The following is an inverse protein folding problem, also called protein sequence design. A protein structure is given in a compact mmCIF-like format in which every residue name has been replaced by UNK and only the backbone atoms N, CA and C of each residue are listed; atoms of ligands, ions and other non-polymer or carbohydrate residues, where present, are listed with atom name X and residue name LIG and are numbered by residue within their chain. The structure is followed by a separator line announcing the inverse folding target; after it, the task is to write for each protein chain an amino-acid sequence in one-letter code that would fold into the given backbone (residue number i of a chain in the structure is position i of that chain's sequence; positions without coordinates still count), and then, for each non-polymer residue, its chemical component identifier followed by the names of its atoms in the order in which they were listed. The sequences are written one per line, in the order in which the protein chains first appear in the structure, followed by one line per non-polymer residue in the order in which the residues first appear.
data_IF_139361172889
#
_entry.id   IF_139361172889
#
_cell.length_a   1.000
_cell.length_b   1.000
_cell.length_c   1.000
_cell.angle_alpha   90.00
_cell.angle_beta   90.00
_cell.angle_gamma   90.00
#
_symmetry.space_group_name_H-M   'P 1'
#
loop_
_entity.id
_entity.type
_entity.pdbx_description
1 polymer ?
#
# COMPACT_ATOMS: atom_id res chain seq x y z
N UNK A 1 31.97 21.80 14.68
CA UNK A 1 33.19 22.88 13.60
C UNK A 1 33.94 21.54 13.10
N UNK A 2 34.60 20.61 13.32
CA UNK A 2 35.23 20.10 12.58
C UNK A 2 34.68 19.07 11.68
N UNK A 3 33.12 19.02 11.78
CA UNK A 3 33.09 18.07 11.03
C UNK A 3 32.04 18.95 9.37
N UNK A 4 31.46 19.97 9.94
CA UNK A 4 31.54 21.12 8.77
C UNK A 4 32.55 21.43 8.16
N UNK A 5 33.56 21.80 8.61
CA UNK A 5 34.81 22.39 8.04
C UNK A 5 35.15 20.95 6.93
N UNK A 6 35.29 20.04 7.64
CA UNK A 6 35.63 18.57 6.44
C UNK A 6 34.37 18.67 5.12
N UNK A 7 33.46 18.79 5.71
CA UNK A 7 32.52 18.79 4.36
C UNK A 7 32.56 20.14 3.81
N UNK A 8 32.69 21.36 4.10
CA UNK A 8 33.35 22.38 3.29
C UNK A 8 34.27 22.18 2.12
N UNK A 9 35.53 21.89 2.67
CA UNK A 9 36.63 21.64 2.34
C UNK A 9 36.53 20.25 1.33
N UNK A 10 35.46 19.56 0.88
CA UNK A 10 35.21 18.12 0.42
C UNK A 10 36.37 17.22 0.84
N UNK A 11 37.09 17.42 1.96
CA UNK A 11 38.08 16.22 2.77
C UNK A 11 37.40 15.15 2.98
N UNK A 12 37.29 14.38 1.49
CA UNK A 12 36.67 12.77 1.89
C UNK A 12 37.64 12.04 2.90
N UNK A 13 38.55 12.00 2.87
CA UNK A 13 39.14 11.26 4.10
C UNK A 13 39.31 11.30 5.75
N UNK A 14 39.00 13.09 5.84
CA UNK A 14 38.88 13.15 7.22
C UNK A 14 37.23 12.88 7.20
N UNK A 15 36.16 13.35 6.47
CA UNK A 15 34.94 13.05 6.92
C UNK A 15 34.72 11.22 7.02
N UNK A 16 35.64 10.24 5.93
CA UNK A 16 35.22 9.18 6.03
C UNK A 16 35.39 8.50 7.58
N UNK A 17 36.99 9.13 7.84
CA UNK A 17 37.10 8.73 9.55
C UNK A 17 36.17 9.17 10.62
N UNK A 18 35.91 10.44 10.27
CA UNK A 18 34.93 10.84 11.69
C UNK A 18 33.54 10.25 11.21
N UNK A 19 32.69 10.11 10.06
CA UNK A 19 31.95 8.82 10.55
C UNK A 19 31.70 7.63 10.74
N UNK A 20 32.88 7.06 10.75
CA UNK A 20 33.86 5.43 10.79
C UNK A 20 33.98 5.18 12.41
N UNK A 21 34.37 6.33 13.03
CA UNK A 21 34.68 6.71 14.29
C UNK A 21 33.91 6.05 15.66
N UNK A 22 32.68 6.18 15.80
CA UNK A 22 31.96 5.61 16.16
C UNK A 22 31.52 7.24 17.29
N UNK A 23 31.81 7.96 16.89
CA UNK A 23 31.41 9.77 17.49
C UNK A 23 30.68 10.08 18.33
N UNK A 24 29.22 9.15 16.84
CA UNK A 24 28.07 9.86 16.91
C UNK A 24 27.23 9.12 17.73
N UNK A 25 27.56 7.84 18.46
CA UNK A 25 27.12 7.05 19.36
C UNK A 25 26.95 7.36 20.48
N UNK A 26 28.17 8.70 21.00
CA UNK A 26 28.49 9.04 21.93
C UNK A 26 27.32 10.10 22.36
N UNK A 27 26.81 10.54 21.57
CA UNK A 27 26.30 12.09 21.67
C UNK A 27 24.70 11.97 22.70
N UNK A 28 24.85 11.90 23.56
CA UNK A 28 23.77 12.01 24.55
C UNK A 28 22.66 13.19 24.17
N UNK A 29 23.07 14.12 23.65
CA UNK A 29 22.21 15.09 23.16
C UNK A 29 21.31 14.78 21.78
N UNK A 30 20.22 14.92 22.30
CA UNK A 30 18.58 14.50 21.52
C UNK A 30 19.19 15.59 20.43
N UNK A 31 19.06 17.15 20.77
CA UNK A 31 19.13 17.92 19.71
C UNK A 31 20.02 17.75 18.75
N UNK A 32 21.27 17.78 19.20
CA UNK A 32 22.61 17.70 18.13
C UNK A 32 22.01 16.37 17.26
N UNK A 33 21.44 15.16 17.38
CA UNK A 33 21.41 14.30 17.00
C UNK A 33 19.91 14.70 15.92
N UNK A 34 19.00 15.24 15.94
CA UNK A 34 17.96 15.90 15.62
C UNK A 34 18.65 17.07 14.70
N UNK A 35 19.35 17.87 14.47
CA UNK A 35 20.40 18.47 13.86
C UNK A 35 21.16 17.91 12.30
N UNK A 36 21.82 16.72 13.26
CA UNK A 36 22.82 15.67 12.27
C UNK A 36 22.11 15.19 11.44
N UNK A 37 21.12 14.20 11.91
CA UNK A 37 20.16 13.41 11.11
C UNK A 37 19.68 13.60 9.61
N UNK A 38 19.30 14.77 9.38
CA UNK A 38 19.02 15.30 8.06
C UNK A 38 20.20 15.74 7.34
N UNK A 39 21.50 16.23 8.00
CA UNK A 39 22.34 16.41 6.66
C UNK A 39 23.22 14.34 6.89
N UNK A 40 23.32 13.67 7.71
CA UNK A 40 23.56 12.22 7.57
C UNK A 40 22.88 12.13 6.81
N UNK A 41 21.41 12.30 6.14
CA UNK A 41 20.44 11.45 5.71
C UNK A 41 21.27 11.75 3.79
N UNK A 42 21.50 13.24 4.00
CA UNK A 42 21.54 13.45 3.00
C UNK A 42 22.64 12.88 2.06
N UNK A 43 24.05 13.10 2.97
CA UNK A 43 25.00 13.01 2.81
C UNK A 43 25.19 11.24 2.36
N UNK A 44 24.85 10.20 2.86
CA UNK A 44 24.60 8.86 2.62
C UNK A 44 23.96 8.49 1.44
N UNK A 45 22.73 9.26 0.96
CA UNK A 45 22.01 8.95 0.17
C UNK A 45 22.67 9.77 -1.66
N UNK A 46 23.15 11.05 -1.62
CA UNK A 46 23.65 11.99 -2.13
C UNK A 46 25.40 12.23 -2.29
N UNK A 47 26.26 12.09 -1.45
CA UNK A 47 27.62 12.28 -1.69
C UNK A 47 28.01 11.42 -3.15
N UNK A 48 28.86 12.00 -3.75
CA UNK A 48 29.72 11.66 -4.98
C UNK A 48 30.53 10.67 -4.38
N UNK A 49 31.44 10.58 -3.39
CA UNK A 49 31.68 9.20 -2.85
C UNK A 49 31.68 8.28 -2.06
N UNK A 50 31.60 7.44 -2.74
CA UNK A 50 31.26 5.80 -2.38
C UNK A 50 31.27 5.75 -0.67
N UNK A 51 32.53 6.06 -0.32
CA UNK A 51 33.41 5.63 0.72
C UNK A 51 32.40 6.22 1.93
N UNK A 52 32.39 7.36 1.73
CA UNK A 52 31.71 8.87 2.54
C UNK A 52 30.30 8.84 2.71
N UNK A 53 29.33 8.30 1.42
CA UNK A 53 28.19 7.86 2.01
C UNK A 53 27.99 6.05 2.65
N UNK A 54 28.67 5.22 2.53
CA UNK A 54 28.60 4.31 3.56
C UNK A 54 29.14 4.13 5.28
N UNK A 55 29.61 5.83 4.83
CA UNK A 55 30.23 5.58 6.27
C UNK A 55 29.41 6.64 7.04
N UNK A 56 28.61 7.43 6.36
CA UNK A 56 26.93 8.19 6.71
C UNK A 56 26.26 7.44 7.20
N UNK A 57 25.94 6.07 6.28
CA UNK A 57 24.86 5.12 6.38
C UNK A 57 25.15 4.22 7.68
N UNK A 58 26.45 3.72 7.84
CA UNK A 58 27.01 3.25 8.85
C UNK A 58 26.63 4.16 10.02
N UNK A 59 27.10 5.54 10.52
CA UNK A 59 26.68 6.49 11.56
C UNK A 59 24.92 6.52 11.62
N UNK A 60 24.79 6.72 10.32
CA UNK A 60 23.08 7.04 11.19
C UNK A 60 22.53 5.90 11.68
N UNK A 61 22.87 4.39 10.85
CA UNK A 61 21.78 3.30 10.96
C UNK A 61 22.78 2.72 13.00
N UNK A 62 23.34 2.87 12.60
CA UNK A 62 23.97 3.16 14.56
C UNK A 62 23.21 3.90 15.52
N UNK A 63 23.05 5.39 14.94
CA UNK A 63 22.23 6.21 15.54
C UNK A 63 20.84 6.05 15.86
N UNK A 64 20.19 5.03 15.02
CA UNK A 64 18.73 4.32 14.89
C UNK A 64 18.95 3.62 16.00
N UNK A 65 19.82 2.75 15.90
CA UNK A 65 19.96 1.19 17.19
C UNK A 65 20.77 1.92 18.21
N UNK A 66 20.74 2.88 18.07
CA UNK A 66 20.90 3.13 20.57
C UNK A 66 19.78 3.71 20.69
N UNK A 67 19.17 4.53 19.97
CA UNK A 67 18.24 5.68 21.08
C UNK A 67 17.19 5.24 21.52
N UNK A 68 17.22 5.95 22.91
CA UNK A 68 16.30 5.44 24.06
C UNK A 68 14.61 5.72 23.41
N UNK A 69 13.11 5.31 23.76
CA UNK A 69 12.45 5.35 23.04
C UNK A 69 10.96 6.84 23.21
N UNK A 70 12.02 7.56 23.70
CA UNK A 70 11.54 9.05 24.36
C UNK A 70 11.80 9.83 22.89
N UNK A 71 12.68 9.95 22.17
CA UNK A 71 13.41 10.68 20.99
C UNK A 71 12.71 10.83 19.92
N UNK A 72 11.27 10.76 19.77
CA UNK A 72 10.58 10.80 18.37
C UNK A 72 10.71 11.91 17.58
N UNK A 73 10.86 11.11 15.92
CA UNK A 73 10.70 11.90 14.74
C UNK A 73 12.19 12.95 14.28
N UNK A 74 12.67 12.45 13.51
CA UNK A 74 14.12 12.77 13.22
C UNK A 74 13.92 13.03 11.61
N UNK A 75 13.36 12.40 11.08
CA UNK A 75 12.91 12.44 9.21
C UNK A 75 12.01 12.54 8.95
N UNK A 76 11.69 13.78 8.31
CA UNK A 76 10.63 14.82 8.01
C UNK A 76 10.90 14.01 6.23
N UNK A 77 9.22 14.39 5.52
CA UNK A 77 9.14 14.13 4.23
C UNK A 77 9.73 15.00 3.42
N UNK A 78 10.14 16.59 3.54
CA UNK A 78 10.66 17.69 3.04
C UNK A 78 12.60 16.81 2.68
N UNK A 79 13.18 16.48 3.57
CA UNK A 79 14.38 15.81 3.24
C UNK A 79 14.55 14.71 2.57
N UNK A 80 13.60 13.51 2.84
CA UNK A 80 13.30 13.02 1.64
C UNK A 80 12.76 13.38 0.37
N UNK A 81 12.36 14.17 0.07
CA UNK A 81 11.71 14.72 -1.46
C UNK A 81 12.77 15.63 -1.85
N UNK A 82 13.74 16.04 -1.21
CA UNK A 82 14.61 17.28 -1.54
C UNK A 82 15.66 16.28 -2.18
N UNK A 83 15.74 14.92 -1.35
CA UNK A 83 17.29 14.02 -1.84
C UNK A 83 16.31 13.44 -3.24
N UNK A 84 15.34 12.70 -3.49
CA UNK A 84 14.83 12.24 -4.53
C UNK A 84 14.88 13.38 -5.98
N UNK A 85 14.58 14.47 -5.04
CA UNK A 85 14.84 15.43 -6.17
C UNK A 85 16.37 15.37 -7.05
N UNK A 86 17.27 15.42 -6.14
CA UNK A 86 18.62 15.42 -6.59
C UNK A 86 19.19 14.17 -7.29
N UNK A 87 18.03 13.19 -6.98
CA UNK A 87 18.46 12.24 -7.62
C UNK A 87 17.86 11.84 -9.25
N UNK A 88 17.02 12.82 -9.54
CA UNK A 88 16.50 12.99 -10.93
C UNK A 88 14.93 12.78 -10.70
N UNK A 89 14.41 12.60 -9.30
CA UNK A 89 12.84 13.01 -9.73
C UNK A 89 11.87 14.18 -9.85
N UNK A 90 10.98 14.07 -10.69
CA UNK A 90 10.23 15.26 -10.96
C UNK A 90 9.50 15.99 -9.82
N UNK A 91 10.10 17.21 -9.39
CA UNK A 91 9.16 17.72 -8.63
C UNK A 91 8.26 18.04 -8.32
N UNK A 92 7.51 18.23 -9.81
CA UNK A 92 6.02 18.40 -9.68
C UNK A 92 5.26 16.95 -9.43
N UNK A 93 5.39 16.17 -9.27
CA UNK A 93 5.01 14.80 -8.79
C UNK A 93 5.15 14.85 -6.92
N UNK A 94 6.37 15.15 -6.93
CA UNK A 94 6.96 15.38 -5.23
C UNK A 94 6.07 16.46 -4.42
N UNK A 95 6.04 17.43 -5.15
CA UNK A 95 5.30 18.50 -4.66
C UNK A 95 3.66 18.60 -4.60
N UNK A 96 2.95 17.06 -5.33
CA UNK A 96 1.93 16.91 -4.81
C UNK A 96 1.74 15.96 -3.66
N UNK A 97 2.68 15.68 -3.26
CA UNK A 97 2.67 14.60 -2.01
C UNK A 97 2.65 15.21 -0.52
N UNK A 98 2.94 16.63 -0.62
CA UNK A 98 3.04 17.71 0.22
C UNK A 98 3.03 19.28 0.13
N UNK A 99 2.59 19.87 0.78
CA UNK A 99 2.98 21.33 0.88
C UNK A 99 4.20 21.83 0.97
N UNK A 100 4.84 23.11 0.95
CA UNK A 100 5.81 23.81 1.25
C UNK A 100 7.50 22.92 1.36
N UNK A 101 7.42 22.41 0.05
CA UNK A 101 8.78 21.64 -0.24
C UNK A 101 9.62 22.04 -1.59
N UNK A 102 10.51 23.15 -0.38
CA UNK A 102 11.09 24.03 -1.39
C UNK A 102 12.30 23.05 -2.68
N UNK A 103 12.63 23.05 -3.64
CA UNK A 103 13.75 22.36 -3.89
C UNK A 103 14.70 23.14 -4.93
N UNK A 104 15.35 22.77 -4.87
CA UNK A 104 16.65 23.50 -5.01
C UNK A 104 16.24 24.10 -6.19
N UNK A 105 16.69 24.79 -7.09
CA UNK A 105 16.53 25.40 -8.56
C UNK A 105 17.92 24.90 -9.69
N UNK A 106 18.89 24.09 -9.04
CA UNK A 106 20.01 23.48 -9.79
C UNK A 106 19.23 22.23 -10.31
N UNK A 107 19.64 22.00 -11.30
CA UNK A 107 19.32 20.87 -12.33
C UNK A 107 20.02 19.72 -11.92
N UNK A 108 19.53 18.37 -11.74
CA UNK A 108 20.01 17.60 -10.41
C UNK A 108 21.24 16.90 -11.44
N UNK A 109 22.00 16.25 -10.80
CA UNK A 109 23.79 15.94 -11.46
C UNK A 109 23.11 14.60 -12.38
N UNK A 110 23.41 14.21 -13.45
CA UNK A 110 22.97 13.09 -14.28
C UNK A 110 23.83 12.04 -13.62
N UNK A 111 22.96 11.25 -13.25
CA UNK A 111 23.87 9.53 -12.41
C UNK A 111 23.67 8.78 -13.70
N UNK A 112 24.64 7.82 -13.78
CA UNK A 112 24.22 6.53 -14.62
C UNK A 112 23.11 5.82 -13.65
N UNK A 113 21.97 4.61 -14.69
CA UNK A 113 21.30 3.95 -14.25
C UNK A 113 21.48 3.22 -13.15
N UNK A 114 23.12 2.81 -12.66
CA UNK A 114 23.45 1.65 -12.01
C UNK A 114 23.87 2.67 -10.69
N UNK A 115 24.63 3.66 -10.59
CA UNK A 115 24.86 4.39 -9.35
C UNK A 115 23.14 5.13 -8.99
N UNK A 116 22.28 5.41 -9.87
CA UNK A 116 20.86 5.84 -8.99
C UNK A 116 19.91 4.65 -8.42
N UNK A 117 20.10 3.59 -9.10
CA UNK A 117 19.75 2.64 -8.48
C UNK A 117 20.47 2.09 -6.99
N UNK A 118 21.20 2.17 -6.83
CA UNK A 118 22.07 2.43 -5.57
C UNK A 118 21.95 3.30 -4.43
N UNK A 119 21.61 4.30 -4.93
CA UNK A 119 21.35 5.37 -4.21
C UNK A 119 19.99 5.54 -4.00
N UNK A 120 18.87 5.10 -4.52
CA UNK A 120 17.73 5.24 -3.93
C UNK A 120 17.10 3.34 -3.06
N UNK A 121 18.06 2.85 -3.65
CA UNK A 121 17.63 1.48 -3.04
C UNK A 121 18.58 1.98 -1.29
N UNK A 122 19.56 2.81 -0.96
CA UNK A 122 20.23 2.98 0.20
C UNK A 122 19.18 4.14 1.01
N UNK A 123 18.49 4.82 0.36
CA UNK A 123 17.41 6.08 0.60
C UNK A 123 16.10 5.14 1.05
N UNK A 124 15.85 4.09 0.59
CA UNK A 124 14.62 3.48 0.69
C UNK A 124 14.90 2.45 2.13
N UNK A 125 16.10 1.97 2.01
CA UNK A 125 16.97 0.90 3.63
C UNK A 125 17.05 2.26 4.77
N UNK A 126 17.16 3.27 4.45
CA UNK A 126 17.01 4.04 5.66
C UNK A 126 15.94 4.73 6.09
N UNK A 127 15.14 5.08 4.85
CA UNK A 127 13.53 5.06 5.44
C UNK A 127 13.41 3.86 5.75
N UNK A 128 13.12 2.95 5.56
CA UNK A 128 12.83 1.14 6.34
C UNK A 128 13.34 1.37 7.56
N UNK A 129 14.83 1.67 7.97
CA UNK A 129 15.29 1.45 9.35
C UNK A 129 14.82 2.82 10.01
N UNK A 130 14.56 3.88 9.39
CA UNK A 130 13.72 4.89 10.21
C UNK A 130 12.27 4.68 11.17
N UNK A 131 11.66 3.99 10.55
CA UNK A 131 10.04 3.13 9.81
C UNK A 131 10.30 2.04 11.35
N UNK A 132 11.16 1.19 11.39
CA UNK A 132 11.17 0.24 12.07
C UNK A 132 11.65 0.63 13.58
N UNK A 133 12.42 1.89 14.07
CA UNK A 133 12.94 3.03 14.79
C UNK A 133 11.83 3.89 15.44
N UNK A 134 10.53 3.80 14.74
CA UNK A 134 9.27 4.32 15.21
C UNK A 134 10.01 5.93 15.21
N UNK A 135 10.96 6.45 13.98
CA UNK A 135 11.57 7.90 14.19
C UNK A 135 11.05 8.35 12.57
N UNK A 136 10.09 8.30 11.89
CA UNK A 136 9.13 9.22 11.00
C UNK A 136 8.00 9.84 11.28
N UNK A 137 8.05 11.17 11.24
CA UNK A 137 7.00 11.77 11.53
C UNK A 137 5.71 11.42 11.13
N UNK A 138 4.38 11.12 12.32
CA UNK A 138 3.43 10.37 12.26
C UNK A 138 2.18 11.00 10.70
N UNK A 139 2.41 12.28 10.51
CA UNK A 139 1.88 13.14 9.60
C UNK A 139 2.74 12.59 8.45
N UNK A 140 3.58 12.51 8.01
CA UNK A 140 4.66 12.28 7.20
C UNK A 140 4.33 10.72 6.83
N UNK A 141 3.75 9.62 7.60
CA UNK A 141 3.62 8.88 6.84
C UNK A 141 2.38 8.15 5.68
N UNK A 142 1.54 8.62 5.79
CA UNK A 142 0.80 8.59 4.39
C UNK A 142 1.58 8.93 3.04
N UNK A 143 2.06 10.55 2.52
CA UNK A 143 2.93 10.66 1.42
C UNK A 143 3.79 10.26 1.54
N UNK A 144 5.11 9.26 2.40
CA UNK A 144 5.58 8.38 2.09
C UNK A 144 5.56 7.10 1.56
N UNK A 145 4.55 6.51 2.30
CA UNK A 145 3.57 5.25 1.62
C UNK A 145 3.36 5.45 0.30
N UNK A 146 2.85 6.48 -0.35
CA UNK A 146 2.76 7.12 -1.82
C UNK A 146 4.20 7.16 -2.02
N UNK A 147 4.87 7.80 -1.73
CA UNK A 147 6.27 7.97 -2.52
C UNK A 147 6.83 6.55 -3.22
N UNK A 148 6.88 5.90 -1.78
CA UNK A 148 7.35 4.50 -1.80
C UNK A 148 6.71 3.39 -3.52
N UNK A 149 5.32 3.64 -3.30
CA UNK A 149 4.82 2.96 -4.66
C UNK A 149 4.69 4.31 -5.88
N UNK A 150 5.31 5.08 -5.50
CA UNK A 150 5.57 5.82 -7.02
C UNK A 150 6.77 5.07 -7.62
N UNK A 151 7.52 5.31 -6.44
CA UNK A 151 9.24 4.47 -6.93
C UNK A 151 8.69 3.20 -7.52
N UNK A 152 7.81 2.01 -6.79
CA UNK A 152 7.70 0.98 -7.18
C UNK A 152 7.21 1.40 -8.95
N UNK A 153 6.74 1.93 -9.46
CA UNK A 153 6.32 2.21 -10.73
C UNK A 153 6.74 2.79 -11.42
N UNK A 154 8.19 2.88 -10.83
CA UNK A 154 9.22 3.28 -12.09
C UNK A 154 9.73 2.11 -13.04
N UNK A 155 9.71 1.92 -14.43
CA UNK A 155 9.93 1.18 -15.15
C UNK A 155 11.65 0.43 -14.95
N UNK A 156 12.56 1.29 -14.62
CA UNK A 156 13.69 1.59 -13.81
C UNK A 156 14.45 0.70 -12.61
N UNK A 157 13.45 0.88 -11.96
CA UNK A 157 12.88 0.16 -10.34
C UNK A 157 13.57 -1.61 -10.66
N UNK A 158 14.42 -1.68 -10.26
CA UNK A 158 14.71 -3.85 -10.37
C UNK A 158 14.22 -4.32 -9.61
N UNK A 159 13.91 -6.05 -9.67
CA UNK A 159 13.29 -6.37 -8.67
C UNK A 159 13.51 -6.33 -7.67
N UNK A 160 14.73 -6.53 -7.09
CA UNK A 160 15.64 -6.19 -5.85
C UNK A 160 14.94 -5.17 -5.07
N UNK A 161 15.03 -3.54 -5.72
CA UNK A 161 14.95 -2.48 -5.30
C UNK A 161 13.16 -2.90 -5.02
N UNK A 162 12.14 -3.04 -5.64
CA UNK A 162 11.07 -3.28 -5.55
C UNK A 162 10.84 -4.49 -4.03
N UNK A 163 11.47 -5.30 -3.77
CA UNK A 163 11.25 -5.75 -2.89
C UNK A 163 11.17 -5.00 -1.80
N UNK A 164 12.64 -4.79 -1.37
CA UNK A 164 12.96 -3.23 -0.57
C UNK A 164 11.82 -2.41 -0.20
N UNK A 165 11.24 -1.90 -1.25
CA UNK A 165 10.07 -1.05 -1.25
C UNK A 165 8.95 -1.57 -0.46
N UNK A 166 8.62 -2.72 -0.89
CA UNK A 166 7.27 -3.30 -0.36
C UNK A 166 7.82 -4.00 1.69
N UNK A 167 9.27 -4.20 1.73
CA UNK A 167 9.17 -4.17 3.05
C UNK A 167 9.27 -2.36 3.98
N UNK A 168 9.30 -1.83 2.96
CA UNK A 168 9.79 -0.36 3.57
C UNK A 168 8.21 0.07 3.54
N UNK A 169 6.87 -0.04 2.89
CA UNK A 169 6.12 -0.05 3.26
C UNK A 169 5.40 -0.72 4.10
N UNK A 170 5.57 -1.94 4.83
CA UNK A 170 5.04 -2.80 5.72
C UNK A 170 5.71 -1.83 6.89
N UNK A 171 7.06 -1.67 6.69
CA UNK A 171 7.61 -0.98 8.23
C UNK A 171 6.88 0.22 8.71
N UNK A 172 6.26 1.58 7.57
CA UNK A 172 5.82 2.54 7.73
C UNK A 172 4.45 2.02 8.37
N UNK A 173 3.41 0.97 7.64
CA UNK A 173 2.23 0.84 8.37
C UNK A 173 2.28 -0.18 9.14
N UNK A 174 3.03 -1.24 9.80
CA UNK A 174 2.80 -1.82 10.70
C UNK A 174 3.71 -1.48 11.97
N UNK A 175 3.54 0.03 12.15
CA UNK A 175 3.97 0.81 13.67
C UNK A 175 3.48 -0.09 15.05
N UNK A 176 4.43 -0.27 16.19
CA UNK A 176 3.86 -0.96 17.18
C UNK A 176 2.68 -0.41 17.87
N UNK A 177 2.24 1.38 17.42
CA UNK A 177 1.21 1.79 17.72
C UNK A 177 0.27 2.42 17.28
N UNK A 178 0.26 1.78 15.37
CA UNK A 178 -0.90 2.04 14.39
C UNK A 178 -1.95 1.91 14.95
N UNK A 179 -2.95 2.88 14.67
CA UNK A 179 -4.62 2.51 15.18
C UNK A 179 -4.79 2.97 13.57
N UNK A 180 -6.14 1.88 13.60
CA UNK A 180 -6.67 2.23 12.35
C UNK A 180 -7.00 3.30 12.18
N UNK A 181 -6.96 4.58 12.78
CA UNK A 181 -7.86 5.90 12.25
C UNK A 181 -6.23 6.37 11.41
N UNK A 182 -4.96 6.05 11.59
CA UNK A 182 -3.98 6.13 10.63
C UNK A 182 -3.95 5.72 9.71
N UNK A 183 -4.57 4.23 9.11
CA UNK A 183 -4.62 3.70 8.11
C UNK A 183 -5.30 4.30 6.65
N UNK A 184 -6.55 4.80 6.86
CA UNK A 184 -7.57 6.01 6.36
C UNK A 184 -6.70 6.64 5.63
N UNK A 185 -5.64 7.99 6.54
CA UNK A 185 -4.79 8.91 5.62
C UNK A 185 -3.90 8.28 4.15
N UNK A 186 -3.51 6.72 4.77
CA UNK A 186 -2.38 6.77 3.72
C UNK A 186 -3.64 6.20 2.79
N UNK A 187 -4.52 5.55 2.57
CA UNK A 187 -5.41 5.16 1.82
C UNK A 187 -6.09 6.32 0.64
N UNK A 188 -6.10 7.32 1.73
CA UNK A 188 -6.85 8.78 0.79
C UNK A 188 -5.48 9.23 0.35
N UNK A 189 -4.10 9.12 0.51
CA UNK A 189 -2.89 9.70 0.06
C UNK A 189 -2.97 9.12 -1.12
N UNK A 190 -2.76 7.71 -1.71
CA UNK A 190 -2.27 6.83 -2.36
C UNK A 190 -3.69 6.84 -3.47
N UNK A 191 -5.32 7.17 -3.07
CA UNK A 191 -5.87 7.26 -3.88
C UNK A 191 -5.84 8.72 -4.47
N UNK A 192 -5.73 9.78 -4.24
CA UNK A 192 -4.96 11.15 -4.45
C UNK A 192 -4.59 11.16 -5.55
N UNK A 193 -3.47 10.48 -5.43
CA UNK A 193 -2.18 10.44 -6.34
C UNK A 193 -2.76 9.30 -7.54
N UNK A 194 -3.15 7.91 -6.89
CA UNK A 194 -3.53 7.19 -8.39
C UNK A 194 -5.07 8.18 -9.29
N UNK A 195 -5.48 8.86 -8.69
CA UNK A 195 -6.38 9.67 -9.61
C UNK A 195 -6.23 10.22 -10.79
N UNK A 196 -4.63 10.73 -10.55
CA UNK A 196 -3.93 11.21 -12.07
C UNK A 196 -3.50 9.96 -13.17
N UNK A 197 -3.34 8.66 -12.45
CA UNK A 197 -2.99 8.02 -13.33
C UNK A 197 -3.42 7.08 -14.07
N UNK A 198 -3.25 6.48 -14.98
CA UNK A 198 -3.84 5.37 -15.63
C UNK A 198 -4.24 4.36 -15.34
N UNK A 199 -5.65 3.50 -15.76
CA UNK A 199 -5.75 2.33 -15.39
C UNK A 199 -4.57 1.36 -15.03
N UNK A 200 -3.88 1.08 -16.02
CA UNK A 200 -2.64 -0.10 -15.87
C UNK A 200 -1.98 0.69 -14.75
N UNK A 201 -1.62 1.91 -14.56
CA UNK A 201 -0.99 2.36 -13.52
C UNK A 201 -1.52 1.91 -12.33
N UNK A 202 -2.52 2.52 -11.58
CA UNK A 202 -3.88 2.30 -10.81
C UNK A 202 -3.41 0.40 -10.42
N UNK A 203 -3.38 -0.01 -11.37
CA UNK A 203 -3.57 -2.13 -11.30
C UNK A 203 -2.21 -2.06 -10.36
N UNK A 204 -0.94 -0.98 -11.65
CA UNK A 204 0.31 -1.73 -11.13
C UNK A 204 0.73 -1.25 -9.53
N UNK A 205 0.66 0.13 -9.62
CA UNK A 205 0.11 0.82 -7.94
C UNK A 205 -0.23 -0.56 -6.77
N UNK A 206 -1.61 -0.70 -6.93
CA UNK A 206 -2.08 -1.69 -6.01
C UNK A 206 -1.72 -3.19 -5.88
N UNK A 207 -1.19 -3.80 -6.83
CA UNK A 207 -0.21 -4.71 -6.98
C UNK A 207 1.27 -4.90 -6.53
N UNK A 208 2.15 -3.25 -6.45
CA UNK A 208 2.96 -3.18 -5.79
C UNK A 208 2.61 -2.74 -3.96
N UNK A 209 1.47 -2.65 -3.78
CA UNK A 209 1.14 -2.54 -2.47
C UNK A 209 0.79 -3.73 -1.88
N UNK A 210 1.64 -4.20 -0.10
CA UNK A 210 1.94 -5.18 0.67
C UNK A 210 0.41 -5.79 0.78
N UNK A 211 0.42 -7.13 0.88
CA UNK A 211 -1.07 -7.79 1.26
C UNK A 211 -0.72 -8.79 2.55
N UNK A 212 0.34 -8.96 2.72
CA UNK A 212 0.83 -9.20 3.94
C UNK A 212 0.34 -8.13 5.59
N UNK A 213 -0.44 -9.33 6.40
CA UNK A 213 -0.68 -8.26 7.50
C UNK A 213 -2.25 -7.97 7.79
N UNK A 214 -3.30 -8.08 9.06
CA UNK A 214 -4.67 -7.61 8.47
C UNK A 214 -4.46 -5.86 8.49
N UNK A 215 -3.65 -5.04 8.27
CA UNK A 215 -3.63 -3.88 8.25
C UNK A 215 -3.43 -3.46 6.74
N UNK A 216 -2.09 -3.84 6.28
CA UNK A 216 -2.15 -4.18 4.84
C UNK A 216 -3.41 -4.61 3.65
N UNK A 217 -4.05 -6.18 4.44
CA UNK A 217 -4.86 -6.34 3.45
C UNK A 217 -6.21 -5.51 3.42
N UNK A 218 -6.71 -5.03 4.63
CA UNK A 218 -8.06 -4.20 4.98
C UNK A 218 -7.72 -2.80 3.80
N UNK A 219 -6.36 -2.41 3.86
CA UNK A 219 -5.89 -1.00 2.84
C UNK A 219 -5.82 -1.49 1.40
N UNK A 220 -5.50 -2.25 1.14
CA UNK A 220 -5.21 -3.04 -0.34
C UNK A 220 -6.77 -3.12 -1.09
N UNK A 221 -7.54 -3.76 0.00
CA UNK A 221 -9.38 -3.72 -0.20
C UNK A 221 -9.76 -2.25 -0.38
N UNK A 222 -9.62 -1.40 0.30
CA UNK A 222 -10.33 -0.01 0.27
C UNK A 222 -9.52 0.63 -0.46
N UNK A 223 -8.41 0.76 -1.01
CA UNK A 223 -7.76 1.27 -2.01
C UNK A 223 -8.14 0.69 -3.39
N UNK A 224 -8.38 -0.87 -3.57
CA UNK A 224 -9.24 -1.13 -4.58
C UNK A 224 -10.84 -0.60 -5.13
N UNK A 225 -11.43 -0.54 -3.73
CA UNK A 225 -12.83 -0.14 -3.73
C UNK A 225 -12.69 1.09 -4.54
N UNK A 226 -11.78 2.04 -3.69
CA UNK A 226 -11.93 3.52 -3.97
C UNK A 226 -10.93 3.90 -6.05
N UNK A 227 -10.68 2.59 -6.09
CA UNK A 227 -9.99 3.00 -7.73
C UNK A 227 -11.00 2.35 -8.78
N UNK A 228 -12.46 1.66 -8.24
CA UNK A 228 -13.64 1.55 -8.79
C UNK A 228 -14.33 2.77 -8.63
N UNK A 229 -14.59 3.20 -7.78
CA UNK A 229 -15.50 4.40 -7.44
C UNK A 229 -15.03 5.68 -7.38
N UNK A 230 -14.15 6.10 -8.13
CA UNK A 230 -13.45 7.39 -8.36
C UNK A 230 -12.76 8.22 -7.19
N UNK A 231 -12.46 7.36 -6.01
CA UNK A 231 -11.88 7.97 -4.74
C UNK A 231 -13.02 8.55 -4.01
N UNK A 232 -13.91 7.41 -3.22
CA UNK A 232 -15.20 7.59 -2.54
C UNK A 232 -14.95 7.43 -1.14
N UNK A 233 -13.35 7.29 -0.78
CA UNK A 233 -12.87 7.33 0.75
C UNK A 233 -12.79 8.82 1.57
N UNK A 234 -13.15 9.79 1.77
CA UNK A 234 -13.47 11.03 2.14
C UNK A 234 -14.45 11.05 3.03
N UNK A 235 -15.38 10.22 2.99
CA UNK A 235 -17.01 10.18 4.07
C UNK A 235 -16.39 8.92 4.42
N UNK A 236 -15.22 7.94 4.55
CA UNK A 236 -15.25 6.39 5.26
C UNK A 236 -15.46 6.68 7.04
N UNK A 237 -16.15 6.24 7.41
CA UNK A 237 -15.77 6.27 8.99
C UNK A 237 -15.00 5.05 9.62
N UNK A 238 -14.42 5.21 10.93
CA UNK A 238 -13.57 4.34 11.04
C UNK A 238 -14.11 2.93 11.44
N UNK A 239 -15.35 2.73 11.73
CA UNK A 239 -16.28 1.73 11.76
C UNK A 239 -16.85 1.18 10.70
N UNK A 240 -17.08 1.80 9.63
CA UNK A 240 -16.92 1.57 8.35
C UNK A 240 -15.97 1.07 7.56
N UNK A 241 -14.49 1.79 8.19
CA UNK A 241 -13.26 0.98 7.75
C UNK A 241 -13.22 -0.36 7.92
N UNK A 242 -13.40 -0.44 9.34
CA UNK A 242 -12.96 -2.08 9.94
C UNK A 242 -13.88 -2.90 8.96
N UNK A 243 -15.01 -3.01 8.50
CA UNK A 243 -15.83 -3.36 7.67
C UNK A 243 -15.27 -3.72 6.57
N UNK A 244 -15.37 -4.77 5.97
CA UNK A 244 -15.17 -4.94 4.20
C UNK A 244 -15.89 -4.03 3.39
N UNK A 245 -15.40 -3.67 2.01
CA UNK A 245 -16.20 -2.70 1.77
C UNK A 245 -17.56 -2.84 1.18
N UNK A 246 -18.76 -2.00 0.89
CA UNK A 246 -19.98 -1.97 0.60
C UNK A 246 -19.97 -2.97 -0.44
N UNK A 247 -20.77 -4.38 -0.44
CA UNK A 247 -20.91 -5.33 -1.80
C UNK A 247 -22.09 -4.52 -2.46
N UNK A 248 -23.20 -4.45 -2.16
CA UNK A 248 -24.15 -3.44 -3.32
C UNK A 248 -23.92 -2.68 -3.39
N UNK A 249 -22.91 -2.03 -3.68
CA UNK A 249 -22.41 -0.74 -4.72
C UNK A 249 -21.20 -1.49 -5.50
N UNK A 250 -20.64 -2.52 -5.33
CA UNK A 250 -19.98 -3.59 -6.52
C UNK A 250 -21.24 -4.16 -7.17
N UNK A 251 -22.09 -4.34 -6.32
CA UNK A 251 -23.42 -5.55 -7.38
C UNK A 251 -23.39 -4.46 -8.28
N UNK A 252 -23.76 -2.98 -7.70
CA UNK A 252 -24.75 -1.74 -8.48
C UNK A 252 -23.65 -1.23 -10.00
N UNK A 253 -22.44 -1.42 -9.45
CA UNK A 253 -21.56 -1.04 -10.22
C UNK A 253 -21.16 -2.62 -11.54
N UNK A 254 -22.07 -3.30 -11.53
CA UNK A 254 -21.53 -4.70 -12.27
C UNK A 254 -22.90 -4.91 -13.00
N UNK A 255 -24.27 -4.45 -12.39
CA UNK A 255 -25.56 -4.23 -13.00
C UNK A 255 -25.56 -3.33 -13.64
N UNK A 256 -24.71 -2.05 -13.62
CA UNK A 256 -24.95 -0.96 -14.58
C UNK A 256 -24.96 -1.06 -16.21
N UNK A 257 -25.56 -0.75 -16.95
CA UNK A 257 -25.50 -1.05 -18.53
C UNK A 257 -25.28 0.33 -18.94
N UNK A 258 -25.25 1.96 -18.22
CA UNK A 258 -25.03 2.78 -18.62
C UNK A 258 -24.06 3.06 -19.73
N UNK A 259 -23.62 3.97 -20.46
CA UNK A 259 -22.82 3.83 -21.74
C UNK A 259 -21.37 4.21 -21.25
N UNK A 260 -21.28 4.85 -19.93
CA UNK A 260 -19.94 4.37 -19.16
C UNK A 260 -19.60 3.33 -17.77
N UNK A 261 -20.88 2.29 -18.03
CA UNK A 261 -20.62 1.07 -16.78
C UNK A 261 -19.37 0.73 -16.83
N UNK A 262 -18.78 0.49 -16.16
CA UNK A 262 -17.24 0.17 -15.86
C UNK A 262 -16.99 -1.46 -16.39
N UNK A 263 -17.90 -2.63 -16.15
CA UNK A 263 -17.92 -3.39 -16.59
C UNK A 263 -18.98 -3.95 -17.25
N UNK A 264 -19.34 -3.16 -18.58
CA UNK A 264 -20.37 -4.00 -19.60
C UNK A 264 -19.49 -3.88 -20.73
N UNK A 265 -19.81 -4.96 -21.19
CA UNK A 265 -19.65 -6.04 -22.65
C UNK A 265 -20.54 -5.82 -23.53
N UNK A 266 -20.08 -4.38 -24.51
CA UNK A 266 -21.06 -3.97 -25.36
C UNK A 266 -19.80 -3.93 -27.12
N UNK A 267 -19.78 -5.24 -27.59
CA UNK A 267 -18.97 -5.60 -28.91
C UNK A 267 -20.05 -4.73 -29.69
N UNK A 268 -19.04 -4.06 -30.74
CA UNK A 268 -17.08 -4.42 -30.53
C UNK A 268 -16.57 -3.02 -29.96
N UNK A 269 -17.48 -2.53 -29.14
CA UNK A 269 -16.38 -1.46 -28.37
C UNK A 269 -15.64 -1.27 -27.34
N UNK A 270 -15.80 -2.55 -26.71
CA UNK A 270 -15.21 -2.57 -25.31
C UNK A 270 -13.94 -2.76 -25.50
N UNK A 271 -13.10 -2.13 -24.67
CA UNK A 271 -11.93 -2.16 -24.47
C UNK A 271 -11.87 -3.58 -23.54
N UNK A 272 -11.14 -4.30 -23.79
CA UNK A 272 -10.74 -5.70 -23.30
C UNK A 272 -9.89 -5.79 -22.42
N UNK A 273 -8.99 -4.66 -22.48
CA UNK A 273 -8.02 -4.69 -21.28
C UNK A 273 -7.95 -3.69 -20.36
N UNK A 274 -8.61 -2.59 -20.48
CA UNK A 274 -9.55 -1.94 -19.66
C UNK A 274 -9.98 -2.88 -18.51
N UNK A 275 -11.38 -3.90 -19.32
CA UNK A 275 -12.07 -4.74 -18.37
C UNK A 275 -11.06 -5.85 -17.46
N UNK A 276 -10.26 -6.11 -18.06
CA UNK A 276 -9.20 -7.00 -17.29
C UNK A 276 -8.84 -6.34 -16.03
N UNK A 277 -8.31 -5.34 -16.69
CA UNK A 277 -7.92 -4.27 -15.22
C UNK A 277 -8.52 -4.16 -14.09
N UNK A 278 -9.66 -3.75 -14.46
CA UNK A 278 -10.99 -3.62 -13.93
C UNK A 278 -11.42 -5.12 -12.78
N UNK A 279 -11.05 -6.08 -13.52
CA UNK A 279 -11.82 -7.29 -13.31
C UNK A 279 -10.30 -7.77 -12.39
N UNK A 280 -9.48 -7.44 -12.51
CA UNK A 280 -8.29 -7.66 -11.22
C UNK A 280 -8.26 -6.86 -10.04
N UNK A 281 -8.63 -5.09 -10.38
CA UNK A 281 -9.17 -4.55 -8.93
C UNK A 281 -10.02 -5.33 -8.22
N UNK A 282 -11.16 -5.58 -9.43
CA UNK A 282 -12.34 -6.04 -8.47
C UNK A 282 -12.05 -7.32 -7.77
N UNK A 283 -10.85 -8.34 -8.19
CA UNK A 283 -10.39 -9.28 -7.26
C UNK A 283 -9.78 -8.95 -5.87
N UNK A 284 -9.34 -8.14 -5.99
CA UNK A 284 -8.86 -7.74 -4.80
C UNK A 284 -9.64 -7.24 -3.78
N UNK A 285 -10.78 -6.14 -4.16
CA UNK A 285 -12.01 -5.68 -3.01
C UNK A 285 -12.84 -7.21 -2.75
N UNK A 286 -12.79 -7.86 -3.43
CA UNK A 286 -13.45 -9.60 -3.27
C UNK A 286 -12.57 -10.78 -2.40
N UNK A 287 -11.54 -10.11 -1.76
CA UNK A 287 -10.74 -10.77 -1.73
C UNK A 287 -10.81 -11.40 0.23
N UNK A 288 -11.98 -10.69 0.84
CA UNK A 288 -11.83 -10.92 1.73
C UNK A 288 -13.31 -11.94 1.99
N UNK A 289 -13.85 -12.56 0.92
CA UNK A 289 -15.10 -13.44 1.35
C UNK A 289 -15.56 -14.65 2.76
N UNK A 290 -14.63 -14.65 3.65
CA UNK A 290 -15.25 -14.86 4.88
C UNK A 290 -16.02 -13.43 5.67
N UNK A 291 -15.31 -12.69 5.81
CA UNK A 291 -15.65 -11.29 6.41
C UNK A 291 -17.02 -10.92 5.42
N UNK A 292 -17.36 -11.30 4.57
CA UNK A 292 -18.58 -10.05 3.50
C UNK A 292 -19.52 -11.58 3.73
N UNK A 293 -19.29 -13.42 4.11
CA UNK A 293 -20.09 -13.95 4.22
C UNK A 293 -20.79 -13.38 5.78
N UNK A 294 -19.66 -13.79 6.74
CA UNK A 294 -19.89 -13.34 8.10
C UNK A 294 -20.77 -12.12 8.28
N UNK A 295 -21.26 -11.26 7.46
CA UNK A 295 -21.89 -9.47 7.59
C UNK A 295 -23.20 -9.94 6.61
N UNK A 296 -23.77 -11.38 5.96
CA UNK A 296 -24.60 -11.58 5.19
C UNK A 296 -25.42 -12.49 6.02
N UNK A 297 -24.45 -13.24 7.24
CA UNK A 297 -25.55 -13.94 8.04
C UNK A 297 -27.01 -12.89 8.59
N UNK A 298 -27.68 -13.25 8.01
CA UNK A 298 -29.19 -12.90 9.10
C UNK A 298 -28.98 -12.91 10.75
N UNK A 299 -29.09 -11.30 11.19
CA UNK A 299 -29.33 -11.56 12.46
C UNK A 299 -30.24 -12.65 13.39
N UNK A 300 -31.43 -13.08 13.15
CA UNK A 300 -31.94 -14.19 13.38
C UNK A 300 -32.30 -14.80 12.35
N UNK A 301 -31.86 -16.50 12.72
CA UNK A 301 -32.45 -17.86 11.55
C UNK A 301 -33.58 -17.47 11.35
N UNK A 302 -34.01 -17.51 9.97
CA UNK A 302 -35.04 -17.79 9.16
C UNK A 302 -36.05 -18.80 9.65
N UNK A 303 -37.56 -18.90 9.39
CA UNK A 303 -37.62 -20.55 9.49
C UNK A 303 -37.83 -21.28 8.49
N UNK A 304 -37.69 -22.40 8.28
CA UNK A 304 -37.28 -23.43 7.39
C UNK A 304 -38.06 -23.36 6.00
N UNK A 305 -38.92 -22.62 6.21
CA UNK A 305 -39.93 -22.61 4.81
C UNK A 305 -39.58 -20.85 4.23
N UNK A 306 -38.80 -20.17 4.30
CA UNK A 306 -38.61 -18.80 3.75
C UNK A 306 -37.16 -18.90 2.43
N UNK A 307 -37.51 -18.70 1.07
CA UNK A 307 -36.87 -19.03 0.19
C UNK A 307 -35.55 -17.88 0.36
N UNK A 308 -34.43 -18.80 0.63
CA UNK A 308 -33.27 -17.92 0.67
C UNK A 308 -32.82 -16.82 0.11
N UNK A 309 -33.10 -15.55 0.58
CA UNK A 309 -32.80 -14.30 0.08
C UNK A 309 -30.75 -14.25 -1.07
N UNK A 310 -30.99 -13.67 -2.23
CA UNK A 310 -29.84 -14.63 -2.89
C UNK A 310 -28.75 -14.06 -1.98
N UNK A 311 -28.01 -14.12 -1.81
CA UNK A 311 -26.80 -13.22 -0.55
C UNK A 311 -25.79 -12.51 -2.04
N UNK A 312 -25.10 -11.59 -1.80
CA UNK A 312 -24.99 -10.41 -2.22
C UNK A 312 -23.47 -10.96 -3.33
N UNK A 313 -22.78 -12.15 -2.64
CA UNK A 313 -21.62 -12.53 -3.31
C UNK A 313 -22.56 -13.19 -4.15
N UNK A 314 -23.11 -14.24 -3.80
CA UNK A 314 -23.79 -15.13 -5.28
C UNK A 314 -24.23 -14.47 -6.81
N UNK A 315 -25.13 -13.25 -5.95
CA UNK A 315 -25.42 -12.15 -7.09
C UNK A 315 -24.08 -11.98 -7.84
N UNK A 316 -23.48 -11.69 -7.45
CA UNK A 316 -21.70 -10.92 -7.52
C UNK A 316 -21.31 -12.35 -8.96
N UNK A 317 -21.47 -13.39 -8.28
CA UNK A 317 -20.62 -14.21 -8.71
C UNK A 317 -21.74 -14.90 -10.65
N UNK A 318 -22.80 -14.82 -9.67
CA UNK A 318 -24.09 -15.11 -11.29
C UNK A 318 -24.11 -13.95 -12.21
N UNK A 319 -23.29 -12.55 -12.23
CA UNK A 319 -23.48 -11.78 -12.82
C UNK A 319 -21.82 -11.95 -13.60
N UNK A 320 -21.17 -12.00 -12.70
CA UNK A 320 -19.65 -12.29 -13.43
C UNK A 320 -20.05 -13.80 -14.77
N UNK A 321 -20.48 -14.40 -14.20
CA UNK A 321 -20.90 -15.86 -15.08
C UNK A 321 -21.21 -15.09 -16.17
N UNK A 322 -22.66 -14.25 -16.24
CA UNK A 322 -23.26 -13.59 -17.03
C UNK A 322 -22.07 -12.83 -18.16
N UNK A 323 -21.66 -11.70 -17.98
CA UNK A 323 -20.61 -11.01 -18.46
C UNK A 323 -19.60 -11.71 -18.87
N UNK A 324 -19.33 -13.06 -19.05
CA UNK A 324 -18.30 -14.05 -19.33
C UNK A 324 -19.05 -14.44 -20.12
N UNK A 325 -19.86 -14.87 -20.70
CA UNK A 325 -21.04 -15.65 -21.59
C UNK A 325 -21.10 -14.28 -22.64
N UNK A 326 -21.41 -13.36 -22.19
CA UNK A 326 -21.28 -12.03 -23.55
C UNK A 326 -20.01 -12.36 -24.20
N UNK A 327 -19.14 -12.68 -23.37
CA UNK A 327 -17.88 -12.49 -24.56
C UNK A 327 -17.45 -13.39 -25.69
N UNK A 328 -17.68 -13.54 -26.61
CA UNK A 328 -17.49 -14.29 -27.76
C UNK A 328 -15.85 -14.31 -28.39
N UNK A 329 -15.27 -15.15 -27.97
CA UNK A 329 -13.33 -16.00 -28.42
C UNK A 329 -13.13 -16.79 -28.99
N UNK A 330 -14.49 -16.88 -29.40
CA UNK A 330 -14.48 -18.30 -31.08
C UNK A 330 -13.23 -18.38 -31.78
N UNK A 331 -12.66 -17.16 -31.84
CA UNK A 331 -11.29 -17.12 -33.05
C UNK A 331 -9.99 -16.94 -32.21
N UNK A 332 -8.79 -17.50 -32.28
CA UNK A 332 -7.89 -17.85 -31.95
C UNK A 332 -6.87 -15.93 -32.30
N UNK A 333 -7.76 -15.39 -32.76
CA UNK A 333 -7.52 -13.99 -32.93
C UNK A 333 -7.53 -13.12 -31.50
N UNK A 334 -7.94 -13.44 -30.52
CA UNK A 334 -8.88 -12.72 -29.71
C UNK A 334 -8.23 -13.17 -28.37
N UNK A 335 -6.97 -12.69 -27.88
CA UNK A 335 -6.31 -13.38 -26.88
C UNK A 335 -6.87 -12.61 -25.69
N UNK A 336 -6.54 -11.17 -25.65
CA UNK A 336 -7.64 -10.09 -24.98
C UNK A 336 -8.67 -10.88 -24.11
N UNK A 337 -9.87 -11.15 -24.84
CA UNK A 337 -10.96 -11.78 -24.94
C UNK A 337 -10.55 -12.69 -23.80
N UNK A 338 -9.86 -13.61 -24.20
CA UNK A 338 -9.70 -14.87 -23.44
C UNK A 338 -8.87 -14.86 -22.49
N UNK A 339 -8.37 -13.84 -22.02
CA UNK A 339 -7.91 -13.38 -21.06
C UNK A 339 -8.81 -12.61 -19.72
N UNK A 340 -9.82 -11.96 -20.39
CA UNK A 340 -10.86 -11.67 -19.76
C UNK A 340 -11.74 -12.10 -18.85
N UNK A 341 -12.13 -13.51 -20.07
CA UNK A 341 -12.74 -14.65 -19.66
C UNK A 341 -11.99 -15.17 -18.44
N UNK A 342 -10.94 -15.72 -18.90
CA UNK A 342 -10.29 -16.36 -17.93
C UNK A 342 -10.55 -15.83 -15.93
N UNK A 343 -9.88 -13.98 -16.07
CA UNK A 343 -9.69 -13.90 -15.61
C UNK A 343 -11.33 -13.70 -14.20
N UNK A 344 -12.27 -13.29 -14.98
CA UNK A 344 -14.08 -13.39 -14.29
C UNK A 344 -14.27 -15.12 -14.06
N UNK A 345 -13.69 -15.92 -14.81
CA UNK A 345 -13.91 -17.09 -14.33
C UNK A 345 -13.09 -17.96 -12.70
N UNK A 346 -12.30 -17.26 -13.15
CA UNK A 346 -11.18 -17.58 -11.62
C UNK A 346 -11.84 -17.07 -10.30
N UNK A 347 -12.29 -15.66 -10.52
CA UNK A 347 -12.70 -14.95 -9.52
C UNK A 347 -13.94 -15.52 -9.19
N UNK A 348 -15.07 -16.04 -10.08
CA UNK A 348 -16.24 -16.42 -10.04
C UNK A 348 -15.75 -17.59 -9.12
N UNK A 349 -14.75 -18.63 -9.12
CA UNK A 349 -14.95 -19.83 -8.66
C UNK A 349 -14.34 -19.66 -7.59
N UNK A 350 -12.70 -18.40 -7.30
CA UNK A 350 -12.78 -18.50 -5.56
C UNK A 350 -13.94 -17.73 -5.08
N UNK A 351 -14.69 -16.91 -5.28
CA UNK A 351 -15.76 -16.50 -4.51
C UNK A 351 -16.81 -17.72 -4.05
N UNK A 352 -16.96 -18.32 -4.88
CA UNK A 352 -17.67 -19.88 -4.82
C UNK A 352 -17.11 -20.80 -3.78
N UNK A 353 -15.47 -20.84 -3.84
CA UNK A 353 -15.47 -22.33 -3.24
C UNK A 353 -14.44 -21.60 -1.84
N UNK A 354 -14.54 -20.14 -1.80
CA UNK A 354 -13.81 -19.17 -0.48
C UNK A 354 -15.21 -19.43 0.14
N UNK A 355 -16.70 -18.91 -0.13
CA UNK A 355 -17.93 -18.74 0.77
C UNK A 355 -18.58 -20.09 1.20
N UNK A 356 -18.44 -20.78 0.38
CA UNK A 356 -18.33 -22.65 0.53
C UNK A 356 -17.58 -22.99 1.46
N UNK A 357 -16.70 -22.60 2.04
CA UNK A 357 -15.92 -23.07 2.85
C UNK A 357 -16.22 -21.78 4.19
N UNK A 358 -16.56 -21.29 3.86
CA UNK A 358 -16.78 -20.11 5.14
C UNK A 358 -18.19 -20.34 5.35
N UNK A 359 -18.92 -21.18 4.86
CA UNK A 359 -20.18 -21.33 5.19
C UNK A 359 -20.43 -22.99 6.31
N UNK A 360 -19.67 -23.75 6.21
CA UNK A 360 -19.05 -24.63 6.70
C UNK A 360 -18.05 -24.68 8.03
N UNK A 361 -17.81 -23.55 7.47
CA UNK A 361 -16.64 -23.43 8.78
C UNK A 361 -17.40 -23.03 10.12
N UNK A 362 -18.80 -22.25 10.19
CA UNK A 362 -19.53 -21.66 10.81
C UNK A 362 -19.94 -22.48 12.06
N UNK A 363 -19.90 -22.09 13.49
CA UNK A 363 -19.82 -23.23 14.34
C UNK A 363 -21.49 -23.54 14.28
N UNK A 364 -21.98 -24.77 14.06
CA UNK A 364 -23.69 -24.96 14.14
C UNK A 364 -23.88 -24.92 15.60
N UNK A 365 -24.20 -23.62 16.33
CA UNK A 365 -25.07 -23.34 17.63
C UNK A 365 -26.17 -24.24 17.40
N UNK A 366 -25.62 -25.62 18.53
CA UNK A 366 -25.89 -26.96 18.95
C UNK A 366 -27.30 -25.81 19.77
N UNK A 367 -28.78 -25.57 18.98
CA UNK A 367 -29.65 -25.57 19.94
C UNK A 367 -29.82 -26.73 20.99
N UNK A 368 -28.76 -27.34 22.09
CA UNK A 368 -29.23 -28.01 22.83
C UNK A 368 -30.54 -27.49 23.96
N UNK A 369 -31.40 -27.07 23.55
CA UNK A 369 -32.93 -27.58 24.95
C UNK A 369 -32.77 -28.59 25.18
N UNK A 370 -31.85 -28.91 26.09
CA UNK A 370 -31.82 -29.84 27.08
C UNK A 370 -31.04 -28.99 28.39
N UNK A 371 -33.00 -28.90 29.64
CA UNK A 371 -32.87 -28.65 30.82
C UNK A 371 -32.55 -29.84 31.17
N UNK A 372 -31.57 -30.09 32.00
CA UNK A 372 -30.97 -30.59 32.58
C UNK A 372 -31.88 -30.50 34.00
N UNK A 373 -32.95 -30.47 34.46
CA UNK A 373 -33.58 -30.64 35.86
C UNK A 373 -32.65 -31.01 37.05
N UNK A 374 -31.94 -30.46 37.42
CA UNK A 374 -31.51 -30.08 39.15
C UNK A 374 -32.36 -31.53 39.34
N UNK A 375 -31.69 -32.47 40.23
CA UNK A 375 -32.29 -33.21 41.09
C UNK A 375 -31.87 -32.18 42.37
N UNK A 376 -33.36 -32.40 43.43
CA UNK A 376 -33.70 -31.34 44.78
C UNK A 376 -32.91 -32.58 45.25
N UNK A 377 -32.08 -32.14 46.69
CA UNK A 377 -31.31 -32.71 47.33
C UNK A 377 -32.53 -32.38 48.85
N UNK A 378 -33.04 -33.31 49.75
CA UNK A 378 -33.01 -33.05 51.07
C UNK A 378 -32.42 -32.52 51.99
#
# INVERSE_FOLDING_TARGET
MTLERAANKNDIETLETLLDSGIFMQLDSFSMRKQLTPWLFEVATSHGAESVANAAYGALTGLLSTGGSADRNFLHLATIARTLAALGAKTGVLASLGSGIDFPATDPPVFDRIEREKRVWRLVELIRAFAKSNRIVPTDTPPLTTLMLLISLDHSTSPALKRSLLETIMALINKPFASVADEIPICQAILRVASSLSLSQRLSMLNSFPRAGVPCSRMARWIAYGLLTDGTLTHVTKDEYLQPPPLIRVLTMLLDTSERALFDVIPPETDFEALLERIDILSVVLTDVQSYVDREAPATPKGEDEEPDMELLEMIGNRLQSLHGKIHDTRAAYLDRTRVKDAMQRLRMRILYQRKSALQSRPKIKLNGEQQSRPQAK
#
